data_IF_319728935701
#
_entry.id   IF_319728935701
#
_cell.length_a   1.000
_cell.length_b   1.000
_cell.length_c   1.000
_cell.angle_alpha   90.00
_cell.angle_beta   90.00
_cell.angle_gamma   90.00
#
_symmetry.space_group_name_H-M   'P 1'
#
loop_
_entity.id
_entity.type
_entity.pdbx_description
1 polymer ?
#
# COMPACT_ATOMS: atom_id res chain seq x y z
N UNK A 1 3.16 -6.31 -6.93
CA UNK A 1 3.42 -5.53 -7.83
C UNK A 1 3.95 -4.34 -7.53
N UNK A 2 3.87 -3.61 -6.05
CA UNK A 2 4.64 -2.39 -5.61
C UNK A 2 6.00 -2.47 -5.18
N UNK A 3 6.30 -3.51 -4.17
CA UNK A 3 7.81 -3.65 -4.26
C UNK A 3 8.65 -4.05 -5.78
N UNK A 4 8.14 -4.50 -6.55
CA UNK A 4 9.00 -5.13 -7.43
C UNK A 4 8.82 -4.06 -8.78
N UNK A 5 8.08 -2.97 -8.79
CA UNK A 5 7.95 -1.56 -9.39
C UNK A 5 9.13 -0.69 -9.56
N UNK A 6 9.56 -1.23 -7.72
CA UNK A 6 10.72 -0.11 -6.90
C UNK A 6 12.29 -0.97 -8.03
N UNK A 7 11.96 -1.91 -8.97
CA UNK A 7 13.58 -2.34 -9.84
C UNK A 7 13.36 -1.43 -10.86
N UNK A 8 12.62 -0.91 -11.08
CA UNK A 8 12.50 0.04 -12.37
C UNK A 8 12.11 1.56 -12.05
N UNK A 9 11.48 2.01 -10.90
CA UNK A 9 10.71 3.33 -10.45
C UNK A 9 11.24 3.35 -9.07
N UNK A 10 12.45 4.00 -8.32
CA UNK A 10 12.63 4.30 -7.55
C UNK A 10 11.42 5.38 -6.43
N UNK A 11 11.03 5.75 -7.02
CA UNK A 11 10.24 7.07 -6.42
C UNK A 11 8.44 6.77 -6.43
N UNK A 12 7.27 7.12 -5.70
CA UNK A 12 6.21 7.05 -5.95
C UNK A 12 5.84 7.89 -6.63
N UNK A 13 6.22 8.19 -8.04
CA UNK A 13 5.50 9.32 -9.21
C UNK A 13 4.84 8.42 -10.36
N UNK A 14 4.12 9.32 -11.18
CA UNK A 14 3.32 9.11 -12.20
C UNK A 14 3.71 7.97 -12.95
N UNK A 15 4.99 7.40 -12.96
CA UNK A 15 5.36 6.69 -13.67
C UNK A 15 5.39 5.09 -12.80
N UNK A 16 6.14 5.57 -11.57
CA UNK A 16 5.91 4.36 -10.95
C UNK A 16 4.53 3.47 -10.97
N UNK A 17 3.31 4.70 -10.57
CA UNK A 17 1.82 4.04 -10.35
C UNK A 17 1.24 3.01 -11.34
N UNK A 18 1.51 3.86 -12.57
CA UNK A 18 1.44 3.58 -14.62
C UNK A 18 2.14 2.51 -14.19
N UNK A 19 3.19 2.09 -14.01
CA UNK A 19 4.07 0.43 -14.12
C UNK A 19 3.23 -0.29 -12.76
N UNK A 20 2.73 -0.05 -11.84
CA UNK A 20 2.13 -1.03 -10.92
C UNK A 20 0.59 -1.21 -11.63
N UNK A 21 -0.16 -0.43 -12.20
CA UNK A 21 -1.44 -0.50 -13.09
C UNK A 21 -1.36 -1.20 -14.28
N UNK A 22 -0.15 -1.28 -14.88
CA UNK A 22 0.27 -1.74 -15.82
C UNK A 22 0.32 -3.68 -15.48
N UNK A 23 1.61 -3.91 -14.64
CA UNK A 23 1.14 -4.79 -13.90
C UNK A 23 0.74 -5.74 -13.03
N UNK A 24 -0.92 -5.16 -12.68
CA UNK A 24 -1.49 -5.39 -12.03
C UNK A 24 -3.08 -4.89 -12.13
N UNK A 25 -4.11 -4.95 -13.32
CA UNK A 25 -5.03 -3.98 -13.52
C UNK A 25 -5.80 -3.62 -11.83
N UNK A 26 -6.18 -2.62 -12.02
CA UNK A 26 -6.72 -2.39 -10.72
C UNK A 26 -5.90 -1.95 -9.12
N UNK A 27 -5.02 -2.23 -9.52
CA UNK A 27 -4.06 -1.91 -8.27
C UNK A 27 -4.07 -0.68 -7.48
N UNK A 28 -4.63 0.37 -8.24
CA UNK A 28 -4.46 1.47 -7.10
C UNK A 28 -5.83 1.15 -6.08
N UNK A 29 -6.65 0.42 -6.27
CA UNK A 29 -7.89 -0.20 -5.11
C UNK A 29 -6.97 -0.79 -4.44
N UNK A 30 -6.61 -1.86 -4.71
CA UNK A 30 -5.74 -2.49 -3.86
C UNK A 30 -4.85 -2.10 -3.10
N UNK A 31 -4.19 -1.22 -3.43
CA UNK A 31 -3.22 -0.41 -2.45
C UNK A 31 -3.74 0.58 -1.50
N UNK A 32 -4.75 1.07 -1.65
CA UNK A 32 -5.93 1.75 -1.07
C UNK A 32 -6.61 1.09 0.02
N UNK A 33 -6.94 -0.55 -0.47
CA UNK A 33 -8.19 -1.39 0.56
C UNK A 33 -6.26 -1.78 1.68
N UNK A 34 -5.78 -2.10 1.30
CA UNK A 34 -4.83 -2.60 2.52
C UNK A 34 -3.58 -1.61 2.95
N UNK A 35 -3.80 -0.44 2.81
CA UNK A 35 -3.34 0.44 3.11
C UNK A 35 -4.81 1.19 4.45
N UNK A 36 -5.74 1.12 4.27
CA UNK A 36 -6.95 1.55 5.04
C UNK A 36 -6.78 0.00 6.04
N UNK A 37 -6.86 -1.27 5.43
CA UNK A 37 -7.05 -2.12 6.45
C UNK A 37 -5.72 -2.30 7.84
N UNK A 38 -5.08 -2.22 6.86
CA UNK A 38 -3.16 -1.81 7.80
C UNK A 38 -3.15 -1.31 8.78
N UNK A 39 -3.93 0.41 8.70
CA UNK A 39 -4.09 1.56 9.58
C UNK A 39 -5.20 0.94 10.30
N UNK A 40 -6.32 0.59 9.87
CA UNK A 40 -7.18 -0.27 11.05
C UNK A 40 -6.88 -0.63 12.14
N UNK A 41 -5.87 -1.93 11.35
CA UNK A 41 -5.01 -3.11 12.35
C UNK A 41 -3.82 -2.32 13.55
N UNK A 42 -3.54 -1.38 12.70
CA UNK A 42 -2.47 -0.46 13.71
C UNK A 42 -3.27 0.22 15.01
N UNK A 43 -4.39 0.88 14.39
CA UNK A 43 -5.17 1.49 15.97
C UNK A 43 -5.85 0.76 16.92
N UNK A 44 -6.38 -0.54 16.53
CA UNK A 44 -6.59 -1.93 17.10
C UNK A 44 -5.71 -2.45 17.92
N UNK A 45 -4.22 -2.52 17.59
CA UNK A 45 -3.20 -3.00 17.83
C UNK A 45 -2.69 -1.71 19.12
N UNK A 46 -3.35 -0.28 19.04
CA UNK A 46 -2.44 0.41 19.57
C UNK A 46 -3.81 0.75 20.78
N UNK A 47 -5.01 0.61 20.64
CA UNK A 47 -5.93 0.47 21.65
C UNK A 47 -5.47 -0.66 22.60
N UNK A 48 -5.43 -1.98 22.19
CA UNK A 48 -4.80 -3.09 23.28
C UNK A 48 -4.05 -2.91 24.21
N UNK A 49 -2.54 -1.89 23.21
CA UNK A 49 -1.49 -1.19 24.59
C UNK A 49 -1.64 -0.10 25.21
N UNK A 50 -2.44 0.34 24.83
CA UNK A 50 -2.87 1.66 25.78
C UNK A 50 -4.31 1.23 27.46
N UNK A 51 -4.74 -0.14 27.18
CA UNK A 51 -5.83 -0.27 28.04
C UNK A 51 -5.10 -1.49 28.73
N UNK A 52 -3.84 -1.92 29.44
CA UNK A 52 -3.00 -2.00 30.20
C UNK A 52 -2.69 -1.35 31.26
#
# INVERSE_FOLDING_TARGET
VHELAHLKEAEHNKAFYKLCEYMLPGYHQLEFDLRVYLTWRELQARKRVSGG
#
